data_IF_676377438240
#
_entry.id   IF_676377438240
#
_cell.length_a   1.000
_cell.length_b   1.000
_cell.length_c   1.000
_cell.angle_alpha   90.00
_cell.angle_beta   90.00
_cell.angle_gamma   90.00
#
_symmetry.space_group_name_H-M   'P 1'
#
loop_
_entity.id
_entity.type
_entity.pdbx_description
1 polymer ?
#
# COMPACT_ATOMS: atom_id res chain seq x y z
N UNK A 1 -19.94 5.17 -22.63
CA UNK A 1 -21.01 4.30 -21.70
C UNK A 1 -20.93 4.93 -19.96
N UNK A 2 -21.02 6.11 -20.00
CA UNK A 2 -20.58 6.82 -18.37
C UNK A 2 -21.69 6.34 -17.56
N UNK A 3 -21.55 5.56 -16.70
CA UNK A 3 -22.69 5.35 -15.49
C UNK A 3 -22.45 6.50 -15.00
N UNK A 4 -23.85 7.01 -14.73
CA UNK A 4 -24.43 8.16 -13.74
C UNK A 4 -24.37 7.94 -12.38
N UNK A 5 -23.45 8.71 -11.12
CA UNK A 5 -23.06 8.37 -10.09
C UNK A 5 -23.27 9.60 -9.34
N UNK A 6 -24.47 10.72 -10.50
CA UNK A 6 -25.13 11.72 -9.59
C UNK A 6 -26.21 11.37 -8.52
N UNK A 7 -27.37 10.17 -8.58
CA UNK A 7 -27.97 9.68 -7.56
C UNK A 7 -27.45 9.60 -6.16
N UNK A 8 -26.61 8.78 -6.23
CA UNK A 8 -25.91 8.37 -4.60
C UNK A 8 -25.48 9.82 -3.54
N UNK A 9 -24.95 10.66 -4.36
CA UNK A 9 -24.66 12.20 -3.85
C UNK A 9 -25.76 12.86 -3.17
N UNK A 10 -27.22 12.45 -3.53
CA UNK A 10 -28.31 13.65 -3.23
C UNK A 10 -28.95 12.70 -2.09
N UNK A 11 -28.61 11.21 -1.66
CA UNK A 11 -29.37 10.63 -0.63
C UNK A 11 -28.28 10.73 0.47
N UNK A 12 -27.32 10.85 0.54
CA UNK A 12 -26.46 11.41 1.89
C UNK A 12 -26.62 12.77 2.47
N UNK A 13 -26.51 13.56 2.11
CA UNK A 13 -26.86 14.61 2.08
C UNK A 13 -28.43 15.52 2.34
N UNK A 14 -29.53 14.61 1.86
CA UNK A 14 -30.89 14.89 2.60
C UNK A 14 -31.36 14.38 3.92
N UNK A 15 -30.50 13.32 4.74
CA UNK A 15 -30.72 12.93 6.51
C UNK A 15 -29.89 13.55 7.49
N UNK A 16 -29.31 15.15 7.30
CA UNK A 16 -28.93 15.85 8.10
C UNK A 16 -29.81 17.04 8.43
N UNK A 17 -30.72 17.19 7.71
CA UNK A 17 -31.80 18.85 7.76
C UNK A 17 -32.98 18.33 9.11
N UNK A 18 -32.68 18.84 10.12
CA UNK A 18 -33.01 19.26 11.57
C UNK A 18 -34.14 20.77 11.25
N UNK A 19 -35.81 20.29 11.22
CA UNK A 19 -36.19 21.26 10.75
C UNK A 19 -36.65 22.40 12.22
N UNK A 20 -35.59 23.75 12.23
CA UNK A 20 -36.13 24.63 12.61
C UNK A 20 -34.76 25.58 12.41
N UNK A 21 -34.72 26.88 11.96
CA UNK A 21 -34.37 27.79 11.98
C UNK A 21 -35.25 28.81 10.88
N UNK A 22 -36.42 29.29 11.07
CA UNK A 22 -36.74 30.83 10.44
C UNK A 22 -35.77 31.95 11.31
N UNK A 23 -34.68 32.79 11.00
CA UNK A 23 -34.72 33.83 11.45
C UNK A 23 -33.73 34.28 12.68
N UNK A 24 -32.26 34.30 12.66
CA UNK A 24 -31.50 35.17 13.55
C UNK A 24 -30.19 35.11 12.69
N UNK A 25 -29.90 36.54 12.49
CA UNK A 25 -28.46 37.31 12.73
C UNK A 25 -27.28 36.77 11.94
N UNK A 26 -26.89 37.46 11.09
CA UNK A 26 -25.11 37.26 10.79
C UNK A 26 -24.19 37.07 11.94
N UNK A 27 -23.40 36.33 12.29
CA UNK A 27 -22.59 36.06 12.90
C UNK A 27 -21.40 35.60 11.69
N UNK A 28 -20.47 36.19 11.67
CA UNK A 28 -19.50 35.86 10.89
C UNK A 28 -18.74 34.81 11.79
N UNK A 29 -19.17 33.26 12.25
CA UNK A 29 -18.46 32.43 12.15
C UNK A 29 -17.97 31.82 11.02
N UNK A 30 -16.91 32.18 10.53
CA UNK A 30 -16.63 31.35 9.13
C UNK A 30 -16.38 29.87 9.48
N UNK A 31 -17.33 29.21 9.05
CA UNK A 31 -17.42 27.45 8.83
C UNK A 31 -16.73 27.56 7.98
N UNK A 32 -15.13 27.30 8.30
CA UNK A 32 -13.83 26.57 8.38
C UNK A 32 -14.24 25.32 7.53
N UNK A 33 -15.20 24.21 6.65
CA UNK A 33 -15.60 23.41 6.38
C UNK A 33 -14.51 22.69 6.33
N UNK A 34 -13.66 21.77 7.11
CA UNK A 34 -12.28 21.07 7.59
C UNK A 34 -12.25 20.05 6.75
N UNK A 35 -11.35 20.93 5.18
CA UNK A 35 -11.51 20.08 4.05
C UNK A 35 -11.10 18.54 4.33
N UNK A 36 -11.83 18.07 3.33
CA UNK A 36 -12.41 16.39 3.55
C UNK A 36 -10.55 15.93 3.20
N UNK A 37 -9.81 14.78 3.98
CA UNK A 37 -8.22 14.29 3.44
C UNK A 37 -8.66 13.61 2.12
N UNK A 38 -10.16 13.07 1.75
CA UNK A 38 -10.08 12.79 0.39
C UNK A 38 -9.33 13.62 -0.55
N UNK A 39 -10.01 14.73 -0.95
CA UNK A 39 -10.23 16.33 -1.78
C UNK A 39 -8.54 16.39 -1.82
N UNK A 40 -7.93 16.29 -0.67
CA UNK A 40 -6.24 16.71 -0.64
C UNK A 40 -5.84 15.32 -1.36
N UNK A 41 -5.78 14.12 -0.90
CA UNK A 41 -5.14 13.17 -1.45
C UNK A 41 -5.52 13.22 -2.84
N UNK A 42 -6.98 13.72 -3.41
CA UNK A 42 -7.45 13.31 -4.84
C UNK A 42 -6.09 14.46 -5.76
N UNK A 43 -6.49 15.79 -5.22
CA UNK A 43 -4.71 16.95 -5.74
C UNK A 43 -3.91 16.53 -5.83
N UNK A 44 -3.59 16.19 -5.00
CA UNK A 44 -2.07 15.17 -4.78
C UNK A 44 -1.24 14.35 -6.19
N UNK A 45 -2.43 13.35 -6.25
CA UNK A 45 -2.20 12.46 -7.50
C UNK A 45 -2.88 13.28 -8.85
N UNK A 46 -3.90 13.98 -8.76
CA UNK A 46 -4.19 15.22 -10.13
C UNK A 46 -2.74 15.43 -10.77
N UNK A 47 -2.23 16.45 -9.67
CA UNK A 47 -1.16 17.10 -9.79
C UNK A 47 0.47 16.25 -10.41
N UNK A 48 0.32 15.15 -9.41
CA UNK A 48 1.41 14.03 -10.01
C UNK A 48 1.22 13.52 -11.46
N UNK A 49 0.10 13.17 -11.74
CA UNK A 49 0.32 12.76 -13.08
C UNK A 49 0.14 14.34 -14.35
N UNK A 50 -0.43 15.46 -13.81
CA UNK A 50 0.07 16.62 -14.74
C UNK A 50 1.81 16.56 -14.82
N UNK A 51 2.41 16.73 -14.00
CA UNK A 51 3.41 17.18 -14.04
C UNK A 51 4.23 15.79 -14.83
N UNK A 52 3.97 14.25 -14.21
CA UNK A 52 4.03 13.17 -14.88
C UNK A 52 3.67 12.59 -16.42
N UNK A 53 3.71 13.57 -17.28
CA UNK A 53 2.17 13.56 -18.68
C UNK A 53 2.85 12.11 -19.04
N UNK A 54 3.52 11.10 -19.05
CA UNK A 54 3.67 9.84 -19.51
C UNK A 54 3.19 8.94 -18.40
N UNK A 55 2.87 9.37 -17.27
CA UNK A 55 2.16 8.63 -15.80
C UNK A 55 1.22 8.76 -15.78
N UNK A 56 -0.53 7.64 -16.17
CA UNK A 56 -1.30 8.23 -15.93
C UNK A 56 -1.56 7.39 -14.33
N UNK A 57 -2.79 8.19 -13.92
CA UNK A 57 -3.32 7.06 -12.62
C UNK A 57 -3.58 5.58 -12.44
N UNK A 58 -3.00 4.90 -11.75
CA UNK A 58 -3.05 3.25 -11.56
C UNK A 58 -3.56 3.10 -10.41
N UNK A 59 -4.60 1.98 -10.49
CA UNK A 59 -5.26 2.19 -8.79
C UNK A 59 -4.33 1.01 -8.19
N UNK A 60 -4.09 1.71 -6.90
CA UNK A 60 -3.26 1.50 -6.24
C UNK A 60 -2.32 2.57 -5.97
N UNK A 61 -2.20 3.36 -6.60
CA UNK A 61 -0.96 4.75 -6.21
C UNK A 61 -1.83 5.41 -4.95
N UNK A 62 -3.13 5.37 -4.86
CA UNK A 62 -3.48 5.99 -3.53
C UNK A 62 -3.53 5.22 -1.90
N UNK A 63 -3.12 3.95 -2.24
CA UNK A 63 -2.55 3.02 -1.30
C UNK A 63 -1.39 3.45 -0.63
N UNK A 64 -0.09 3.84 -2.00
CA UNK A 64 1.10 4.24 -1.46
C UNK A 64 0.89 5.90 -0.94
N UNK A 65 -0.06 6.52 -1.42
CA UNK A 65 -0.28 8.04 -0.89
C UNK A 65 -0.76 7.85 0.57
N UNK A 66 -1.38 7.23 0.92
CA UNK A 66 -2.12 7.45 2.08
C UNK A 66 -1.06 7.18 3.26
N UNK A 67 -0.29 6.37 3.59
CA UNK A 67 0.56 6.29 4.86
C UNK A 67 1.40 7.56 4.68
N UNK A 68 1.70 7.54 3.54
CA UNK A 68 2.95 9.35 3.44
C UNK A 68 1.78 10.74 3.87
N UNK A 69 1.06 10.74 3.27
CA UNK A 69 -0.21 12.20 3.11
C UNK A 69 -0.56 12.19 5.13
N UNK A 70 -0.66 10.55 5.53
CA UNK A 70 -1.18 10.95 6.81
C UNK A 70 -0.38 10.87 7.85
N UNK A 71 1.16 10.58 7.39
CA UNK A 71 2.27 11.20 8.28
C UNK A 71 2.47 12.59 8.78
N UNK A 72 2.33 13.71 7.63
CA UNK A 72 2.33 14.45 7.09
C UNK A 72 1.30 15.14 7.95
N UNK A 73 -0.09 14.94 7.25
CA UNK A 73 -1.29 15.41 7.83
C UNK A 73 -1.66 15.17 9.72
N UNK A 74 -0.66 14.49 10.20
CA UNK A 74 -0.35 14.23 11.80
C UNK A 74 0.51 14.66 12.29
N UNK A 75 1.25 15.40 11.87
CA UNK A 75 2.44 15.91 11.98
C UNK A 75 2.15 16.59 13.92
N UNK A 76 3.27 16.50 14.69
CA UNK A 76 2.50 16.90 15.96
C UNK A 76 3.16 18.28 16.50
N UNK A 77 3.53 19.11 15.09
CA UNK A 77 3.82 20.45 14.77
C UNK A 77 2.78 21.03 13.96
N UNK A 78 1.75 22.02 14.89
CA UNK A 78 0.77 22.49 13.39
C UNK A 78 1.63 23.41 12.68
N UNK A 79 2.66 24.01 12.66
CA UNK A 79 3.29 24.80 11.64
C UNK A 79 3.67 23.61 10.73
N UNK A 80 4.10 22.56 10.80
CA UNK A 80 4.17 21.28 9.76
C UNK A 80 3.44 20.94 9.01
N UNK A 81 2.63 21.06 9.70
CA UNK A 81 0.81 20.08 9.41
C UNK A 81 0.27 21.04 8.79
N UNK A 82 0.68 22.37 8.36
CA UNK A 82 0.06 23.13 7.14
C UNK A 82 0.55 22.72 6.02
N UNK A 83 1.71 22.35 6.18
CA UNK A 83 2.97 21.27 4.67
C UNK A 83 2.79 20.32 3.76
N UNK A 84 1.56 19.79 4.66
CA UNK A 84 0.98 18.63 4.72
C UNK A 84 1.20 18.01 3.30
N UNK A 85 0.34 18.79 2.12
CA UNK A 85 -0.26 18.85 1.13
C UNK A 85 0.60 18.65 -0.11
N UNK A 86 2.13 19.84 0.51
CA UNK A 86 3.13 20.07 0.11
C UNK A 86 3.93 18.76 -0.33
N UNK A 87 3.97 18.61 1.20
CA UNK A 87 5.31 17.45 1.37
C UNK A 87 5.14 15.68 1.18
N UNK A 88 3.84 16.04 1.52
CA UNK A 88 2.83 14.35 0.97
C UNK A 88 3.35 14.52 -0.80
N UNK A 89 3.41 15.79 -1.23
CA UNK A 89 3.37 15.65 -2.85
C UNK A 89 4.80 15.01 -3.09
N UNK A 90 5.09 15.46 -2.95
CA UNK A 90 6.84 16.01 -3.15
C UNK A 90 7.78 13.67 -2.77
N UNK A 91 7.62 13.76 -1.42
CA UNK A 91 7.21 12.58 -0.88
C UNK A 91 7.14 11.14 -1.72
N UNK A 92 5.64 11.69 -2.20
CA UNK A 92 4.88 10.69 -3.33
C UNK A 92 5.41 10.63 -4.16
N UNK A 93 6.07 12.11 -4.95
CA UNK A 93 6.65 12.28 -6.43
C UNK A 93 7.87 11.14 -6.62
N UNK A 94 8.57 11.37 -5.29
CA UNK A 94 10.14 10.62 -5.54
C UNK A 94 9.56 9.27 -5.37
N UNK A 95 9.15 8.69 -4.28
CA UNK A 95 8.89 7.18 -4.52
C UNK A 95 8.10 6.76 -5.33
N UNK A 96 7.04 7.26 -6.55
CA UNK A 96 6.45 6.96 -7.66
C UNK A 96 7.65 6.96 -8.42
N UNK A 97 8.68 7.59 -8.54
CA UNK A 97 9.46 7.75 -9.78
C UNK A 97 10.43 6.57 -9.44
N UNK A 98 10.30 6.09 -8.35
CA UNK A 98 11.44 5.05 -8.00
C UNK A 98 10.27 3.46 -8.52
N UNK A 99 9.04 3.48 -7.91
CA UNK A 99 8.19 2.20 -7.97
C UNK A 99 7.27 2.33 -8.94
N UNK A 100 7.71 3.50 -10.01
CA UNK A 100 6.81 3.09 -11.32
C UNK A 100 6.39 1.92 -12.03
N UNK A 101 7.63 1.04 -12.16
CA UNK A 101 7.81 0.16 -12.91
C UNK A 101 6.96 -0.85 -12.43
N UNK A 102 6.98 -0.97 -11.31
CA UNK A 102 5.65 -1.88 -10.97
C UNK A 102 4.55 -1.67 -11.10
N UNK A 103 3.92 -0.90 -11.82
CA UNK A 103 2.51 -0.47 -12.04
C UNK A 103 1.94 -0.81 -13.50
N UNK A 104 2.97 -0.23 -14.47
CA UNK A 104 2.90 -0.69 -15.94
C UNK A 104 2.87 -2.18 -16.43
N UNK A 105 2.24 -2.35 -16.62
CA UNK A 105 2.13 -4.05 -17.52
C UNK A 105 2.90 -4.15 -18.30
N UNK A 106 2.88 -3.19 -19.31
CA UNK A 106 3.91 -3.49 -20.46
C UNK A 106 5.58 -4.03 -20.19
N UNK A 107 5.84 -3.85 -18.67
CA UNK A 107 7.31 -4.38 -18.33
C UNK A 107 7.18 -5.43 -17.63
N UNK A 108 6.30 -6.57 -17.94
CA UNK A 108 5.71 -7.46 -16.90
C UNK A 108 7.40 -8.52 -17.28
N UNK A 109 7.56 -8.44 -18.21
CA UNK A 109 8.31 -9.61 -19.12
C UNK A 109 9.91 -9.74 -18.84
N UNK A 110 10.25 -8.94 -18.35
CA UNK A 110 11.68 -8.80 -18.01
C UNK A 110 12.08 -7.92 -16.54
N UNK A 111 11.83 -6.98 -16.42
CA UNK A 111 11.98 -5.59 -15.34
C UNK A 111 10.93 -5.31 -14.88
N UNK A 112 9.41 -5.48 -14.70
CA UNK A 112 8.46 -5.06 -14.06
C UNK A 112 7.97 -6.15 -12.54
N UNK A 113 6.81 -5.70 -12.25
CA UNK A 113 6.00 -6.74 -11.04
C UNK A 113 6.30 -8.11 -11.02
N UNK A 114 6.70 -8.78 -12.95
CA UNK A 114 6.64 -10.56 -13.01
C UNK A 114 8.18 -10.91 -12.32
N UNK A 115 8.96 -10.07 -12.94
CA UNK A 115 10.17 -10.07 -12.14
C UNK A 115 10.74 -10.50 -10.91
N UNK A 116 10.19 -9.54 -10.08
CA UNK A 116 9.64 -9.57 -8.97
C UNK A 116 9.34 -10.46 -8.30
N UNK A 117 8.44 -10.83 -8.40
CA UNK A 117 6.81 -11.94 -7.83
C UNK A 117 7.98 -13.16 -8.26
N UNK A 118 9.23 -13.69 -9.41
CA UNK A 118 9.36 -14.45 -9.54
C UNK A 118 10.90 -14.44 -8.78
N UNK A 119 12.09 -13.62 -8.67
CA UNK A 119 12.11 -13.47 -7.46
C UNK A 119 12.08 -13.55 -6.17
N UNK A 120 11.16 -12.85 -5.59
CA UNK A 120 10.29 -13.28 -4.67
C UNK A 120 10.34 -15.04 -3.96
N UNK A 121 9.62 -15.61 -5.07
CA UNK A 121 9.43 -16.92 -5.04
C UNK A 121 10.58 -17.94 -5.64
N UNK A 122 11.71 -17.25 -5.88
CA UNK A 122 13.38 -17.96 -5.84
C UNK A 122 13.85 -17.72 -4.64
N UNK A 123 13.71 -17.09 -3.77
CA UNK A 123 13.88 -16.56 -2.81
C UNK A 123 13.64 -17.49 -1.67
N UNK A 124 12.12 -17.34 -1.88
CA UNK A 124 11.48 -18.68 -1.03
C UNK A 124 11.81 -20.34 -1.26
N UNK A 125 12.51 -20.55 -2.71
CA UNK A 125 12.67 -21.88 -3.07
C UNK A 125 13.98 -21.90 -2.38
N UNK A 126 14.73 -20.87 -1.98
CA UNK A 126 16.11 -21.24 -1.55
C UNK A 126 16.09 -20.91 0.04
N UNK A 127 15.21 -20.11 0.67
CA UNK A 127 15.37 -20.49 2.11
C UNK A 127 14.50 -21.50 2.72
N UNK A 128 13.32 -21.76 2.16
CA UNK A 128 12.81 -22.96 1.78
C UNK A 128 11.69 -24.03 0.91
N UNK A 129 12.45 -24.90 0.55
CA UNK A 129 12.50 -25.55 -0.63
C UNK A 129 11.21 -26.65 -0.34
N UNK A 130 10.82 -26.79 0.84
CA UNK A 130 9.52 -27.67 0.99
C UNK A 130 8.49 -26.81 0.94
N UNK A 131 8.07 -25.31 1.51
CA UNK A 131 7.18 -25.14 1.67
C UNK A 131 7.11 -24.56 -0.50
N UNK A 132 8.03 -23.71 -1.11
CA UNK A 132 8.12 -23.98 -2.47
C UNK A 132 7.25 -25.06 -2.98
N UNK A 133 7.97 -25.82 -2.88
CA UNK A 133 7.34 -26.98 -3.64
C UNK A 133 6.37 -27.24 -3.17
N UNK A 134 5.35 -27.33 -2.00
CA UNK A 134 4.14 -27.29 -1.86
C UNK A 134 3.08 -26.35 -2.00
N UNK A 135 3.42 -25.35 -2.53
CA UNK A 135 3.07 -24.15 -2.57
C UNK A 135 2.55 -24.48 -4.65
N UNK A 136 3.87 -24.43 -5.07
CA UNK A 136 3.84 -25.51 -6.72
C UNK A 136 2.69 -26.51 -6.71
N UNK A 137 2.93 -27.23 -6.08
CA UNK A 137 1.79 -28.37 -5.88
C UNK A 137 0.44 -28.34 -5.72
N UNK A 138 0.17 -27.00 -4.64
CA UNK A 138 -1.14 -26.83 -5.32
C UNK A 138 -1.35 -25.36 -5.88
N UNK A 139 -0.60 -25.39 -6.98
CA UNK A 139 -0.90 -24.15 -7.99
C UNK A 139 -1.03 -23.00 -7.35
N UNK A 140 -0.61 -22.61 -6.63
CA UNK A 140 -0.53 -21.44 -5.20
C UNK A 140 0.70 -20.11 -6.35
N UNK A 141 -0.14 -19.96 -7.00
CA UNK A 141 1.18 -18.69 -8.27
C UNK A 141 1.22 -17.61 -7.70
N UNK A 142 2.50 -16.73 -7.20
CA UNK A 142 2.76 -15.84 -6.88
C UNK A 142 2.00 -14.44 -7.02
N UNK A 143 1.54 -14.64 -8.08
CA UNK A 143 0.26 -13.82 -9.09
C UNK A 143 -0.90 -13.69 -7.94
N UNK A 144 -1.35 -14.36 -6.97
CA UNK A 144 -2.64 -14.43 -6.63
C UNK A 144 -2.10 -13.73 -5.30
N UNK A 145 -0.92 -13.37 -5.04
CA UNK A 145 -1.00 -12.31 -3.99
C UNK A 145 0.14 -11.32 -3.41
N UNK A 146 1.52 -11.81 -4.22
CA UNK A 146 2.53 -10.97 -3.94
C UNK A 146 2.30 -10.08 -5.35
N UNK A 147 1.76 -9.64 -5.96
CA UNK A 147 1.57 -9.00 -7.35
C UNK A 147 0.65 -7.30 -6.22
N UNK A 148 -0.16 -7.67 -5.35
CA UNK A 148 -0.81 -6.71 -4.69
C UNK A 148 0.76 -6.14 -3.46
N UNK A 149 1.23 -7.12 -3.15
CA UNK A 149 2.11 -7.00 -1.78
C UNK A 149 3.23 -6.09 -1.92
N UNK A 150 4.10 -6.71 -3.17
CA UNK A 150 4.81 -5.54 -3.86
C UNK A 150 4.67 -4.14 -4.33
N UNK A 151 3.64 -4.07 -5.32
CA UNK A 151 3.13 -3.36 -5.88
C UNK A 151 3.03 -2.36 -5.13
N UNK A 152 2.41 -2.26 -3.87
CA UNK A 152 2.18 -1.08 -2.99
C UNK A 152 3.20 -1.29 -1.37
N UNK A 153 3.66 -1.53 -1.31
CA UNK A 153 4.78 -1.74 -0.68
C UNK A 153 4.23 -2.38 0.67
N UNK A 154 3.20 -3.56 0.56
CA UNK A 154 2.42 -4.24 1.93
C UNK A 154 1.46 -2.99 2.11
N UNK A 155 1.33 -1.95 1.75
CA UNK A 155 0.67 -1.00 2.33
C UNK A 155 -1.08 -1.83 2.69
N UNK A 156 -1.19 -2.86 1.94
CA UNK A 156 -2.82 -3.08 2.19
C UNK A 156 -3.10 -3.99 3.19
N UNK A 157 -1.92 -5.08 3.54
CA UNK A 157 -1.64 -6.15 3.94
C UNK A 157 -2.12 -6.00 5.37
N UNK A 158 -1.30 -4.59 5.97
CA UNK A 158 -1.40 -4.18 7.71
C UNK A 158 -2.35 -3.01 7.45
N UNK A 159 -2.25 -2.90 9.16
CA UNK A 159 -2.91 -1.98 9.38
C UNK A 159 -1.96 -0.26 9.10
N UNK A 160 -2.29 0.57 9.74
CA UNK A 160 -1.67 2.20 8.95
C UNK A 160 -0.70 1.99 10.17
N UNK A 161 -0.46 1.68 11.94
CA UNK A 161 1.10 2.00 12.71
C UNK A 161 1.97 0.79 12.19
N UNK A 162 1.85 -0.84 11.56
CA UNK A 162 2.17 -1.70 11.00
C UNK A 162 3.13 -1.47 9.82
N UNK A 163 2.01 -0.72 8.41
CA UNK A 163 2.69 -0.18 7.37
C UNK A 163 4.15 1.08 7.63
N UNK A 164 3.62 1.72 8.47
CA UNK A 164 4.52 2.88 8.85
C UNK A 164 5.88 2.03 9.66
N UNK A 165 5.65 1.43 10.36
CA UNK A 165 6.50 0.36 10.85
C UNK A 165 7.46 -0.41 9.87
N UNK A 166 7.31 -1.03 8.85
CA UNK A 166 7.57 -1.55 7.88
C UNK A 166 7.98 -0.66 6.96
N UNK A 167 7.74 0.71 6.57
CA UNK A 167 8.07 1.65 6.04
C UNK A 167 9.58 2.37 6.49
N UNK A 168 9.67 2.67 7.66
CA UNK A 168 10.85 2.61 8.34
C UNK A 168 11.90 2.01 8.07
N UNK A 169 11.95 0.91 7.90
CA UNK A 169 12.32 -0.42 7.55
C UNK A 169 13.02 0.03 6.10
N UNK A 170 12.29 -0.32 5.12
CA UNK A 170 12.03 0.01 3.51
C UNK A 170 12.89 1.20 3.08
N UNK A 171 12.47 2.13 3.88
CA UNK A 171 12.93 3.50 3.23
C UNK A 171 14.73 3.88 4.15
N UNK A 172 14.78 3.19 4.90
CA UNK A 172 15.84 3.25 5.33
C UNK A 172 17.11 2.77 4.74
N UNK A 173 16.70 1.48 3.80
CA UNK A 173 17.34 0.79 3.23
C UNK A 173 17.86 0.84 1.87
N UNK A 174 19.31 0.95 1.37
CA UNK A 174 19.34 0.98 -0.11
C UNK A 174 19.21 0.33 -0.83
N UNK A 175 19.31 -0.93 -0.39
CA UNK A 175 18.41 -2.32 -1.40
C UNK A 175 17.32 -2.18 -1.45
N UNK A 176 16.24 -1.08 -0.51
CA UNK A 176 15.11 -1.08 -0.40
C UNK A 176 13.84 -2.37 -1.04
N UNK A 177 13.56 -2.33 -1.96
CA UNK A 177 12.77 -3.29 -3.10
C UNK A 177 13.36 -4.32 -3.17
N UNK A 178 14.46 -4.75 -2.97
CA UNK A 178 14.66 -6.29 -2.80
C UNK A 178 14.71 -6.48 -0.86
N UNK A 179 14.42 -5.59 -0.19
CA UNK A 179 14.37 -6.19 1.08
C UNK A 179 12.67 -6.28 1.31
N UNK A 180 11.87 -5.68 0.53
CA UNK A 180 10.59 -5.81 0.12
C UNK A 180 10.06 -7.19 -0.33
N UNK A 181 11.49 -7.94 -0.98
CA UNK A 181 10.98 -9.20 -1.66
C UNK A 181 11.39 -10.38 -0.01
N UNK A 182 12.31 -9.73 0.55
CA UNK A 182 12.27 -11.02 1.67
C UNK A 182 11.51 -10.79 2.82
N UNK A 183 11.10 -9.24 2.97
CA UNK A 183 9.70 -9.54 3.83
C UNK A 183 8.55 -10.27 3.47
N UNK A 184 8.21 -10.38 2.10
CA UNK A 184 7.39 -11.19 1.62
C UNK A 184 7.66 -12.68 1.37
N UNK A 185 8.86 -12.88 1.38
CA UNK A 185 9.11 -14.40 1.81
C UNK A 185 9.52 -14.71 2.99
N UNK A 186 9.35 -13.72 3.86
CA UNK A 186 9.49 -14.04 5.66
C UNK A 186 7.85 -14.42 5.67
N UNK A 187 7.48 -13.24 5.22
CA UNK A 187 5.38 -13.71 5.65
C UNK A 187 5.12 -15.20 5.31
N UNK A 188 5.35 -15.61 4.17
CA UNK A 188 5.22 -16.94 3.58
C UNK A 188 5.97 -18.08 4.60
N UNK A 189 7.28 -18.09 4.96
CA UNK A 189 7.71 -18.81 5.76
C UNK A 189 7.25 -18.86 7.20
N UNK A 190 6.64 -17.84 7.87
CA UNK A 190 5.71 -17.30 8.88
C UNK A 190 4.66 -18.62 9.00
N UNK A 191 3.71 -18.07 7.60
CA UNK A 191 2.86 -19.09 7.84
C UNK A 191 3.17 -20.60 7.30
N UNK A 192 4.02 -20.68 7.32
CA UNK A 192 4.71 -22.46 6.93
C UNK A 192 3.61 -23.33 7.33
N UNK A 193 3.25 -23.49 8.69
CA UNK A 193 3.24 -24.66 9.73
C UNK A 193 1.50 -24.88 8.89
N UNK A 194 0.75 -23.89 9.06
CA UNK A 194 -0.52 -23.74 8.51
C UNK A 194 -0.60 -23.86 6.35
N UNK A 195 0.02 -23.08 5.99
CA UNK A 195 0.38 -23.58 4.24
C UNK A 195 0.55 -25.24 3.92
N UNK A 196 1.55 -25.42 4.50
CA UNK A 196 1.18 -27.24 4.61
C UNK A 196 0.48 -27.96 4.67
N UNK A 197 -0.91 -27.41 5.48
CA UNK A 197 -1.46 -28.40 6.12
C UNK A 197 -3.21 -27.94 5.63
N UNK A 198 -3.07 -26.82 4.46
CA UNK A 198 -3.94 -26.44 3.55
C UNK A 198 -3.95 -26.85 2.15
N UNK A 199 -5.39 -27.14 1.60
CA UNK A 199 -5.70 -26.49 0.71
C UNK A 199 -5.67 -25.63 -0.26
N UNK A 200 -5.67 -25.34 -1.77
CA UNK A 200 -5.48 -24.38 -2.61
C UNK A 200 -6.34 -23.24 -2.06
N UNK A 201 -7.95 -23.50 -1.76
CA UNK A 201 -8.86 -21.83 -1.18
C UNK A 201 -8.42 -21.24 -0.32
N UNK A 202 -7.81 -22.67 1.05
CA UNK A 202 -7.47 -21.99 2.31
C UNK A 202 -6.29 -21.25 1.90
N UNK A 203 -5.32 -21.88 1.41
CA UNK A 203 -3.71 -21.26 1.52
C UNK A 203 -3.87 -19.98 0.17
N UNK A 204 -5.21 -19.75 -0.61
CA UNK A 204 -5.21 -18.62 -1.52
C UNK A 204 -5.71 -17.52 -0.13
N UNK A 205 -6.85 -17.86 0.85
CA UNK A 205 -7.05 -17.04 1.85
C UNK A 205 -5.79 -16.52 2.19
N UNK A 206 -5.46 -17.55 3.02
CA UNK A 206 -4.26 -17.29 4.43
C UNK A 206 -3.48 -16.25 3.49
N UNK A 207 -2.86 -16.40 2.26
CA UNK A 207 -1.93 -15.22 1.60
C UNK A 207 -2.09 -14.05 1.47
N UNK A 208 -4.03 -13.77 1.13
CA UNK A 208 -4.53 -12.75 0.65
C UNK A 208 -5.16 -12.27 1.95
N UNK A 209 -5.15 -12.73 2.64
CA UNK A 209 -6.03 -11.64 4.45
C UNK A 209 -4.83 -12.20 5.49
N UNK A 210 -3.83 -12.26 5.33
CA UNK A 210 -2.93 -12.13 6.05
C UNK A 210 -3.08 -11.99 7.47
N UNK A 211 -3.02 -13.10 8.60
CA UNK A 211 -3.06 -12.71 9.83
C UNK A 211 -2.74 -11.76 10.64
N UNK A 212 -2.99 -10.90 11.54
CA UNK A 212 -2.49 -10.17 12.29
C UNK A 212 -1.46 -10.37 12.76
N UNK A 213 -0.26 -10.27 12.72
CA UNK A 213 1.10 -10.37 13.29
C UNK A 213 2.00 -9.66 13.44
N UNK A 214 2.80 -9.46 14.38
CA UNK A 214 4.10 -9.27 14.87
C UNK A 214 4.89 -8.58 13.73
N UNK A 215 4.69 -7.47 13.48
CA UNK A 215 5.54 -6.68 12.23
C UNK A 215 6.87 -6.83 12.85
N UNK A 216 7.51 -7.11 14.00
CA UNK A 216 8.70 -6.92 14.53
C UNK A 216 9.24 -8.26 14.09
N UNK A 217 8.17 -9.42 14.12
CA UNK A 217 8.71 -11.19 13.82
C UNK A 217 8.81 -10.85 12.62
N UNK A 218 7.94 -10.42 11.71
CA UNK A 218 8.49 -10.53 9.98
C UNK A 218 9.53 -9.62 9.79
N UNK A 219 9.81 -8.73 10.77
CA UNK A 219 11.47 -7.91 9.94
C UNK A 219 12.30 -8.03 10.35
N UNK A 220 12.18 -9.02 11.37
CA UNK A 220 13.53 -10.46 12.08
C UNK A 220 13.93 -11.07 11.31
N UNK A 221 13.00 -11.96 11.02
CA UNK A 221 12.88 -12.76 9.93
C UNK A 221 13.39 -12.94 8.74
N UNK A 222 12.74 -11.56 8.46
CA UNK A 222 13.44 -10.38 6.69
C UNK A 222 14.69 -10.53 7.08
N UNK A 223 15.04 -9.74 8.02
CA UNK A 223 16.90 -9.25 8.08
C UNK A 223 18.08 -10.60 8.27
N UNK A 224 17.17 -11.91 9.09
CA UNK A 224 18.31 -12.94 9.17
C UNK A 224 18.09 -13.11 7.54
N UNK A 225 16.88 -13.41 6.70
CA UNK A 225 17.28 -13.65 5.35
C UNK A 225 18.41 -13.08 4.78
N UNK A 226 17.84 -11.45 4.79
CA UNK A 226 18.64 -10.55 3.80
C UNK A 226 20.32 -10.81 4.15
N UNK A 227 20.31 -10.83 5.70
CA UNK A 227 22.02 -10.80 6.26
C UNK A 227 22.59 -12.11 5.05
N UNK A 228 22.45 -13.10 4.72
CA UNK A 228 22.81 -14.30 4.42
C UNK A 228 23.17 -14.00 3.01
N UNK A 229 22.60 -13.27 2.37
CA UNK A 229 23.22 -12.78 0.81
C UNK A 229 23.86 -11.72 0.81
N UNK A 230 23.73 -10.54 1.86
CA UNK A 230 24.59 -9.47 1.45
C UNK A 230 25.35 -9.26 3.41
N UNK A 231 26.39 -9.97 2.82
CA UNK A 231 27.28 -9.95 4.51
C UNK A 231 27.85 -8.87 4.55
#
# INVERSE_FOLDING_TARGET
MATDITGAKKLLCEKQKHPLCSSYEESDSEFHSQEAHWEVAQRIIFIYCKVNQRSSYVQGMNEVLGPIYYLFANDPDPEWQMYAEADAFYCFNNLMAEIQSNFIRSFDEDIGIGSKMEQMFSLLAEFDPKLAQHLTYLHLEPTHFAFRWITVLLAREFLLPDVLRLWDSILSDEQRFDLVLYICCAMLILLRNDLIRCDFPRAVHLVQNYPNSDVASILTCAADLYARHHP
#
